data_IF_851342896227
#
_entry.id   IF_851342896227
#
_cell.length_a   1.000
_cell.length_b   1.000
_cell.length_c   1.000
_cell.angle_alpha   90.00
_cell.angle_beta   90.00
_cell.angle_gamma   90.00
#
_symmetry.space_group_name_H-M   'P 1'
#
loop_
_entity.id
_entity.type
_entity.pdbx_description
1 polymer ?
#
# COMPACT_ATOMS: atom_id res chain seq x y z
N UNK A 1 -1.26 7.09 -10.57
CA UNK A 1 -1.59 7.95 -9.01
C UNK A 1 -0.49 8.90 -9.02
N UNK A 2 -0.71 9.80 -8.12
CA UNK A 2 0.09 10.61 -7.84
C UNK A 2 0.59 10.48 -6.22
N UNK A 3 1.66 10.83 -6.17
CA UNK A 3 2.79 10.88 -4.68
C UNK A 3 1.99 11.64 -3.38
N UNK A 4 1.16 12.42 -3.70
CA UNK A 4 0.19 12.94 -2.65
C UNK A 4 -0.88 11.88 -2.40
N UNK A 5 -1.65 11.33 -3.38
CA UNK A 5 -2.81 10.53 -3.50
C UNK A 5 -2.36 9.00 -2.28
N UNK A 6 -1.01 9.01 -2.88
CA UNK A 6 -0.42 7.43 -2.33
C UNK A 6 0.07 7.88 -0.52
N UNK A 7 0.25 8.71 -0.32
CA UNK A 7 0.97 9.11 1.07
C UNK A 7 -0.80 9.78 1.58
N UNK A 8 -1.45 9.96 0.72
CA UNK A 8 -3.03 10.12 1.94
C UNK A 8 -3.54 8.67 2.22
N UNK A 9 -3.72 7.64 1.30
CA UNK A 9 -3.79 6.44 1.17
C UNK A 9 -3.17 5.57 2.30
N UNK A 10 -1.90 5.68 2.06
CA UNK A 10 -0.84 5.08 3.29
C UNK A 10 -1.14 5.68 4.87
N UNK A 11 -1.17 7.25 4.97
CA UNK A 11 -2.15 7.56 6.46
C UNK A 11 -3.37 7.53 6.57
N UNK A 12 -4.07 7.00 5.89
CA UNK A 12 -5.38 6.26 6.29
C UNK A 12 -5.29 5.24 6.72
N UNK A 13 -4.52 4.23 6.12
CA UNK A 13 -4.53 3.25 6.88
C UNK A 13 -3.28 2.87 8.13
N UNK A 14 -2.21 3.67 8.24
CA UNK A 14 -1.43 3.91 9.45
C UNK A 14 -2.75 4.46 10.34
N UNK A 15 -3.74 5.43 10.36
CA UNK A 15 -4.21 5.75 11.02
C UNK A 15 -5.27 5.11 11.69
N UNK A 16 -5.66 3.99 10.68
CA UNK A 16 -6.95 2.63 11.04
C UNK A 16 -6.33 1.73 11.79
N UNK A 17 -4.91 1.11 11.22
CA UNK A 17 -4.62 0.09 11.46
C UNK A 17 -2.86 -0.12 12.31
N UNK A 18 -2.38 1.04 12.68
CA UNK A 18 -0.76 1.48 12.72
C UNK A 18 -0.20 1.42 11.57
N UNK A 19 1.56 1.26 12.67
CA UNK A 19 2.25 1.82 11.12
C UNK A 19 2.92 0.07 10.75
N UNK A 20 2.12 -0.42 10.22
CA UNK A 20 2.56 -1.20 9.46
C UNK A 20 3.96 -1.67 8.51
N UNK A 21 4.34 -2.84 8.76
CA UNK A 21 5.52 -2.93 7.67
C UNK A 21 4.70 -2.84 6.40
N UNK A 22 5.26 -2.57 5.56
CA UNK A 22 5.12 -3.13 4.28
C UNK A 22 5.49 -3.68 2.90
N UNK A 23 5.10 -4.89 2.49
CA UNK A 23 5.40 -5.33 1.76
C UNK A 23 5.06 -5.81 0.07
N UNK A 24 6.12 -5.76 -0.38
CA UNK A 24 5.47 -5.56 -2.33
C UNK A 24 5.75 -7.23 -2.91
N UNK A 25 4.49 -7.52 -3.32
CA UNK A 25 4.30 -8.56 -3.79
C UNK A 25 4.17 -9.14 -5.12
N UNK A 26 4.16 -7.71 -5.78
CA UNK A 26 4.23 -8.18 -7.72
C UNK A 26 5.59 -8.36 -8.04
N UNK A 27 5.61 -9.06 -9.13
CA UNK A 27 6.80 -9.16 -9.76
C UNK A 27 6.94 -7.82 -11.45
N UNK A 28 6.16 -7.37 -11.21
CA UNK A 28 5.69 -6.34 -12.63
C UNK A 28 6.41 -5.09 -12.28
N UNK A 29 7.09 -4.68 -13.63
CA UNK A 29 7.95 -3.13 -13.66
C UNK A 29 6.51 -2.37 -14.05
N UNK A 30 6.75 -1.09 -13.87
CA UNK A 30 6.53 0.12 -14.27
C UNK A 30 4.87 -0.27 -14.45
N UNK A 31 4.36 -0.90 -13.18
CA UNK A 31 2.98 -0.89 -12.84
C UNK A 31 2.41 0.34 -12.60
N UNK A 32 1.25 0.90 -12.66
CA UNK A 32 0.85 2.28 -11.99
C UNK A 32 0.11 1.45 -10.70
N UNK A 33 0.32 2.22 -9.65
CA UNK A 33 -0.16 2.11 -8.47
C UNK A 33 -1.49 1.90 -8.10
N UNK A 34 -2.26 2.33 -9.19
CA UNK A 34 -4.15 2.09 -9.30
C UNK A 34 -4.47 1.15 -9.59
N UNK A 35 -3.04 0.15 -9.92
CA UNK A 35 -3.79 -1.00 -10.71
C UNK A 35 -3.39 -2.24 -9.36
N UNK A 36 -2.75 -1.85 -8.58
CA UNK A 36 -2.51 -2.49 -7.42
C UNK A 36 -3.34 -2.61 -6.12
N UNK A 37 -3.80 -3.70 -6.02
CA UNK A 37 -4.41 -3.68 -4.17
C UNK A 37 -3.57 -3.92 -3.19
N UNK A 38 -4.10 -2.79 -2.03
CA UNK A 38 -3.49 -2.85 -0.84
C UNK A 38 -4.28 -3.52 0.03
N UNK A 39 -3.33 -4.76 0.55
CA UNK A 39 -4.27 -5.67 1.74
C UNK A 39 -3.72 -5.82 3.11
N UNK A 40 -4.32 -6.12 3.71
CA UNK A 40 -3.62 -6.17 5.19
C UNK A 40 -3.91 -7.27 5.95
N UNK A 41 -3.00 -7.97 6.43
CA UNK A 41 -2.60 -9.03 6.55
C UNK A 41 -2.01 -9.08 8.03
N UNK A 42 -2.77 -9.80 9.20
CA UNK A 42 -2.31 -9.39 10.49
C UNK A 42 -1.23 -7.68 10.68
N UNK A 43 -0.05 -7.80 11.23
CA UNK A 43 0.42 -6.62 11.50
C UNK A 43 0.95 -6.14 10.19
N UNK A 44 0.94 -6.56 8.77
CA UNK A 44 1.81 -5.98 7.59
C UNK A 44 0.31 -5.87 6.34
N UNK A 45 1.18 -4.95 5.94
CA UNK A 45 0.33 -4.21 3.94
C UNK A 45 1.05 -4.88 3.09
N UNK A 46 0.34 -5.27 2.25
CA UNK A 46 0.99 -6.21 1.66
C UNK A 46 0.40 -5.26 -0.52
N UNK A 47 1.33 -5.13 -0.68
CA UNK A 47 1.26 -4.21 -2.28
C UNK A 47 1.23 -5.59 -3.06
N UNK A 48 -0.04 -6.21 -3.70
CA UNK A 48 0.11 -6.73 -5.26
C UNK A 48 -0.85 -6.16 -5.92
#
# INVERSE_FOLDING_TARGET
MRISEVIKKLQKIQEEHGDLSVYVLTTFYDFPFESMDLKIYGSALYIE
#
